data_IF_917535857720
#
_entry.id   IF_917535857720
#
_cell.length_a   1.000
_cell.length_b   1.000
_cell.length_c   1.000
_cell.angle_alpha   90.00
_cell.angle_beta   90.00
_cell.angle_gamma   90.00
#
_symmetry.space_group_name_H-M   'P 1'
#
loop_
_entity.id
_entity.type
_entity.pdbx_description
1 polymer ?
#
# COMPACT_ATOMS: atom_id res chain seq x y z
N UNK A 1 43.62 -28.24 -29.78
CA UNK A 1 43.03 -26.81 -30.64
C UNK A 1 41.31 -26.03 -29.77
N UNK A 2 42.16 -25.20 -29.13
CA UNK A 2 41.17 -24.44 -28.10
C UNK A 2 41.12 -23.26 -28.67
N UNK A 3 39.64 -22.69 -28.59
CA UNK A 3 39.02 -21.23 -28.65
C UNK A 3 37.68 -21.43 -28.01
N UNK A 4 37.39 -20.80 -26.89
CA UNK A 4 36.65 -20.72 -26.06
C UNK A 4 35.79 -19.21 -26.84
N UNK A 5 34.47 -19.24 -27.14
CA UNK A 5 33.42 -18.29 -27.81
C UNK A 5 32.89 -17.86 -26.76
N UNK A 6 32.86 -17.13 -25.63
CA UNK A 6 32.17 -16.78 -24.44
C UNK A 6 31.14 -15.76 -25.08
N UNK A 7 29.79 -16.17 -24.89
CA UNK A 7 28.69 -15.60 -25.63
C UNK A 7 28.82 -14.11 -24.44
N UNK A 8 29.05 -13.40 -25.36
CA UNK A 8 29.67 -11.91 -25.52
C UNK A 8 28.72 -10.91 -24.56
N UNK A 9 29.19 -10.12 -23.76
CA UNK A 9 28.13 -9.17 -23.23
C UNK A 9 27.61 -8.18 -24.06
N UNK A 10 28.18 -8.11 -24.66
CA UNK A 10 27.77 -7.22 -26.33
C UNK A 10 26.64 -7.57 -26.37
N UNK A 11 25.92 -8.94 -26.59
CA UNK A 11 24.63 -9.15 -27.05
C UNK A 11 23.51 -8.83 -26.42
N UNK A 12 24.26 -9.29 -24.93
CA UNK A 12 23.34 -8.51 -24.36
C UNK A 12 23.20 -7.46 -24.14
N UNK A 13 23.63 -6.32 -24.50
CA UNK A 13 23.80 -5.00 -24.42
C UNK A 13 22.90 -4.30 -25.90
N UNK A 14 23.44 -4.95 -26.78
CA UNK A 14 22.84 -4.47 -28.36
C UNK A 14 21.39 -4.66 -27.88
N UNK A 15 20.22 -5.17 -27.42
CA UNK A 15 18.92 -5.66 -27.15
C UNK A 15 18.12 -4.73 -26.20
N UNK A 16 18.83 -3.98 -25.35
CA UNK A 16 18.52 -2.95 -24.40
C UNK A 16 18.54 -1.51 -25.28
N UNK A 17 18.53 -1.08 -26.19
CA UNK A 17 18.40 0.91 -26.41
C UNK A 17 17.52 0.52 -27.75
N UNK A 18 16.10 1.24 -27.18
CA UNK A 18 15.36 2.09 -28.31
C UNK A 18 14.03 1.96 -27.82
N UNK A 19 13.82 2.35 -26.50
CA UNK A 19 12.55 3.74 -26.45
C UNK A 19 12.39 4.79 -25.99
N UNK A 20 12.64 5.70 -26.53
CA UNK A 20 13.30 7.39 -26.19
C UNK A 20 12.48 8.08 -25.27
N UNK A 21 12.78 8.91 -24.10
CA UNK A 21 12.39 10.31 -24.20
C UNK A 21 11.77 9.96 -22.28
N UNK A 22 12.62 10.58 -21.09
CA UNK A 22 12.06 11.49 -20.46
C UNK A 22 12.47 10.98 -18.96
N UNK A 23 13.36 11.45 -18.42
CA UNK A 23 13.15 11.92 -16.60
C UNK A 23 13.76 11.11 -15.36
N UNK A 24 14.90 11.44 -14.94
CA UNK A 24 15.46 11.11 -13.75
C UNK A 24 14.14 10.93 -12.66
N UNK A 25 14.15 9.34 -12.58
CA UNK A 25 14.01 8.90 -11.04
C UNK A 25 13.87 7.19 -10.27
N UNK A 26 14.68 7.15 -9.11
CA UNK A 26 14.76 5.74 -8.77
C UNK A 26 13.66 5.89 -8.21
N UNK A 27 12.33 5.86 -8.84
CA UNK A 27 11.24 5.96 -7.38
C UNK A 27 10.64 4.41 -7.56
N UNK A 28 10.42 4.13 -6.21
CA UNK A 28 9.52 2.70 -5.84
C UNK A 28 8.98 2.34 -6.55
N UNK A 29 8.48 1.27 -7.35
CA UNK A 29 7.26 0.60 -8.43
C UNK A 29 6.00 0.34 -6.68
N UNK A 30 5.78 1.46 -6.18
CA UNK A 30 4.88 1.45 -5.76
C UNK A 30 3.57 1.93 -6.74
N UNK A 31 3.15 0.83 -7.39
CA UNK A 31 1.57 0.90 -8.05
C UNK A 31 0.89 1.79 -7.65
N UNK A 32 0.79 3.25 -7.99
CA UNK A 32 -0.41 4.07 -7.36
C UNK A 32 -1.93 3.53 -7.73
N UNK A 33 -2.25 2.65 -7.27
CA UNK A 33 -3.74 2.11 -7.62
C UNK A 33 -4.07 3.49 -7.28
N UNK A 34 -5.38 4.11 -8.18
CA UNK A 34 -6.41 4.77 -7.94
C UNK A 34 -7.18 4.29 -6.68
N UNK A 35 -7.53 4.47 -5.82
CA UNK A 35 -8.05 4.20 -4.89
C UNK A 35 -9.33 4.90 -5.76
N UNK A 36 -10.43 4.32 -5.89
CA UNK A 36 -11.86 4.78 -6.33
C UNK A 36 -11.90 5.46 -5.06
N UNK A 37 -12.35 7.16 -5.58
CA UNK A 37 -12.84 7.93 -4.31
C UNK A 37 -14.39 7.11 -3.49
N UNK A 38 -13.71 6.38 -2.50
CA UNK A 38 -15.13 6.07 -1.84
C UNK A 38 -16.10 7.10 -0.83
N UNK A 39 -16.90 7.67 -0.81
CA UNK A 39 -17.42 8.14 0.29
C UNK A 39 -16.54 8.91 1.66
N UNK A 40 -16.59 10.13 1.37
CA UNK A 40 -15.74 10.64 2.85
C UNK A 40 -15.57 10.26 3.77
N UNK A 41 -15.22 9.34 4.49
CA UNK A 41 -15.26 8.82 5.87
C UNK A 41 -15.09 9.95 6.89
N UNK A 42 -15.02 10.67 7.69
CA UNK A 42 -14.75 11.33 8.38
C UNK A 42 -14.05 10.60 9.72
N UNK A 43 -13.20 10.12 10.51
CA UNK A 43 -12.31 9.64 11.17
C UNK A 43 -12.67 9.94 12.68
N UNK A 44 -13.05 9.40 13.72
CA UNK A 44 -13.12 9.94 14.94
C UNK A 44 -12.13 9.90 15.59
N UNK A 45 -10.59 8.82 15.67
CA UNK A 45 -9.40 8.76 15.95
C UNK A 45 -8.57 9.06 15.36
N UNK A 46 -8.34 8.58 14.05
CA UNK A 46 -7.28 8.39 13.22
C UNK A 46 -7.61 9.79 12.66
N UNK A 47 -6.23 10.43 12.19
CA UNK A 47 -6.15 11.18 11.42
C UNK A 47 -6.27 10.77 10.25
N UNK A 48 -6.10 11.42 9.00
CA UNK A 48 -6.22 11.41 7.83
C UNK A 48 -4.66 10.61 7.19
N UNK A 49 -3.55 11.31 8.12
CA UNK A 49 -2.46 10.66 7.58
C UNK A 49 -1.99 9.21 8.48
N UNK A 50 -2.77 9.15 9.15
CA UNK A 50 -2.62 7.87 9.91
C UNK A 50 -3.90 6.53 9.72
N UNK A 51 -4.51 7.07 9.17
CA UNK A 51 -5.78 6.47 8.45
C UNK A 51 -4.92 5.61 7.08
N UNK A 52 -4.53 6.67 6.44
CA UNK A 52 -3.94 6.27 5.26
C UNK A 52 -2.71 5.18 5.31
N UNK A 53 -1.98 5.02 6.45
CA UNK A 53 -0.79 4.28 6.57
C UNK A 53 -1.60 2.88 7.03
N UNK A 54 -2.28 3.15 7.95
CA UNK A 54 -3.12 1.39 7.96
C UNK A 54 -3.90 0.97 7.26
N UNK A 55 -4.47 1.53 6.26
CA UNK A 55 -4.76 1.36 5.10
C UNK A 55 -4.19 0.64 4.10
N UNK A 56 -2.73 1.43 4.01
CA UNK A 56 -1.69 0.92 3.36
C UNK A 56 -1.07 -0.35 4.12
N UNK A 57 -1.18 -0.71 5.26
CA UNK A 57 -0.78 -1.91 5.85
C UNK A 57 -2.20 -2.98 5.40
N UNK A 58 -3.51 -2.61 5.83
CA UNK A 58 -4.87 -3.59 5.97
C UNK A 58 -4.38 -4.26 4.47
N UNK A 59 -4.23 -3.47 3.53
CA UNK A 59 -4.62 -3.73 2.33
C UNK A 59 -3.55 -4.72 1.86
N UNK A 60 -1.92 -5.00 2.50
CA UNK A 60 -0.89 -5.86 2.55
C UNK A 60 -1.24 -7.22 3.05
N UNK A 61 -2.08 -6.90 4.17
CA UNK A 61 -2.66 -8.22 4.95
C UNK A 61 -3.67 -8.59 4.13
N UNK A 62 -5.14 -8.26 4.18
CA UNK A 62 -5.66 -8.62 3.42
C UNK A 62 -5.96 -7.99 2.05
N UNK A 63 -5.13 -8.21 0.90
CA UNK A 63 -5.28 -7.82 -0.51
C UNK A 63 -6.60 -8.59 -1.09
N UNK A 64 -6.83 -7.41 -2.09
CA UNK A 64 -7.93 -7.96 -2.79
C UNK A 64 -7.43 -9.34 -4.04
N UNK A 65 -8.39 -10.42 -3.88
CA UNK A 65 -8.01 -11.69 -4.63
C UNK A 65 -9.19 -11.84 -5.15
N UNK A 66 -8.97 -13.31 -5.73
CA UNK A 66 -10.04 -14.20 -6.55
C UNK A 66 -11.45 -14.99 -5.33
N UNK A 67 -11.14 -15.08 -3.94
CA UNK A 67 -11.97 -15.13 -2.38
C UNK A 67 -12.41 -14.36 -1.96
N UNK A 68 -12.34 -12.46 -2.32
CA UNK A 68 -12.61 -11.36 -1.92
C UNK A 68 -12.84 -9.97 -2.67
N UNK A 69 -12.69 -8.77 -1.55
CA UNK A 69 -12.80 -7.66 -1.48
C UNK A 69 -11.38 -7.73 -0.81
N UNK A 70 -10.57 -6.56 -0.66
CA UNK A 70 -8.89 -6.44 -0.34
C UNK A 70 -9.66 -5.54 0.51
N UNK A 71 -8.88 -4.95 1.69
CA UNK A 71 -9.41 -4.27 3.36
C UNK A 71 -9.75 -2.55 2.77
N UNK A 72 -8.97 -2.06 1.69
CA UNK A 72 -9.76 -1.19 1.61
C UNK A 72 -11.29 -1.19 0.80
N UNK A 73 -11.77 -2.13 0.02
CA UNK A 73 -12.79 -2.20 -0.58
C UNK A 73 -13.60 -2.59 0.70
N UNK A 74 -13.07 -3.34 1.53
CA UNK A 74 -14.16 -3.39 2.73
C UNK A 74 -14.09 -3.12 3.69
N UNK A 75 -13.40 -1.55 3.48
CA UNK A 75 -13.80 -0.43 4.80
C UNK A 75 -13.11 -1.00 5.63
N UNK A 76 -12.09 -1.52 5.68
CA UNK A 76 -11.62 -2.46 7.67
C UNK A 76 -10.79 -1.26 8.17
N UNK A 77 -10.47 -0.13 7.24
CA UNK A 77 -9.76 0.99 8.37
C UNK A 77 -11.37 1.89 8.74
N UNK A 78 -11.97 2.20 8.99
CA UNK A 78 -13.34 2.72 9.21
C UNK A 78 -13.67 1.53 10.35
N UNK A 79 -13.78 0.67 10.18
CA UNK A 79 -13.97 -0.88 11.14
C UNK A 79 -12.87 -0.11 12.50
N UNK A 80 -11.54 -0.09 12.05
CA UNK A 80 -10.60 0.05 13.26
C UNK A 80 -10.66 1.25 13.49
N UNK A 81 -11.27 2.17 13.12
CA UNK A 81 -11.54 3.81 13.79
C UNK A 81 -12.30 3.65 14.64
N UNK A 82 -13.53 3.07 14.49
CA UNK A 82 -14.47 3.03 15.45
C UNK A 82 -14.38 1.95 16.49
N UNK A 83 -14.02 0.41 16.40
CA UNK A 83 -13.19 0.14 17.39
C UNK A 83 -12.07 0.87 18.47
N UNK A 84 -11.27 1.60 17.68
CA UNK A 84 -10.52 2.23 18.51
C UNK A 84 -11.43 3.54 19.38
N UNK A 85 -12.39 4.05 18.93
CA UNK A 85 -13.50 4.89 19.34
C UNK A 85 -13.96 4.34 20.79
N UNK A 86 -14.77 3.27 20.57
CA UNK A 86 -14.85 2.64 21.63
C UNK A 86 -14.08 2.12 22.96
N UNK A 87 -12.89 1.55 22.60
CA UNK A 87 -12.04 1.33 23.60
C UNK A 87 -11.52 2.42 24.37
N UNK A 88 -11.65 4.09 23.88
CA UNK A 88 -11.17 4.67 24.42
C UNK A 88 -12.27 5.50 25.36
N UNK A 89 -12.95 5.17 25.04
CA UNK A 89 -14.54 5.25 25.55
C UNK A 89 -14.69 4.91 27.12
N UNK A 90 -13.93 3.45 27.40
CA UNK A 90 -13.90 2.40 28.36
C UNK A 90 -12.83 3.03 29.36
N UNK A 91 -11.81 3.22 28.84
CA UNK A 91 -10.61 3.72 29.05
C UNK A 91 -10.91 5.06 30.32
N UNK A 92 -11.40 5.49 29.46
CA UNK A 92 -12.00 6.94 30.44
C UNK A 92 -13.17 6.85 31.26
N UNK A 93 -14.04 5.85 31.12
CA UNK A 93 -15.07 5.21 32.26
C UNK A 93 -14.29 4.81 33.38
N UNK A 94 -13.21 3.71 32.85
CA UNK A 94 -12.75 3.04 34.25
C UNK A 94 -11.68 3.87 35.05
N UNK A 95 -11.33 5.20 34.48
CA UNK A 95 -10.04 6.18 35.11
C UNK A 95 -10.40 7.02 36.07
N UNK A 96 -12.18 7.72 35.86
CA UNK A 96 -12.64 8.60 36.23
C UNK A 96 -13.35 8.11 37.48
N UNK A 97 -13.88 6.76 36.81
CA UNK A 97 -14.78 6.13 38.40
C UNK A 97 -13.96 5.55 39.50
N UNK A 98 -13.06 6.21 40.52
CA UNK A 98 -12.09 6.35 41.65
C UNK A 98 -12.28 7.64 42.31
#
# INVERSE_FOLDING_TARGET
>A
MIKDSKLSRRLFLSRSAAVTGGIITLGVFGARRKAKAQDAYEFEVLTDHQAATVEALAERIMPRDSNGPGATDARVVAYIDRALATHHEHEKEEIYDH
#
